data_IF_194202863089
#
_entry.id   IF_194202863089
#
_cell.length_a   1.000
_cell.length_b   1.000
_cell.length_c   1.000
_cell.angle_alpha   90.00
_cell.angle_beta   90.00
_cell.angle_gamma   90.00
#
_symmetry.space_group_name_H-M   'P 1'
#
loop_
_entity.id
_entity.type
_entity.pdbx_description
1 polymer ?
#
# COMPACT_ATOMS: atom_id res chain seq x y z
N UNK A 1 7.33 -17.67 -21.56
CA UNK A 1 6.17 -16.84 -21.38
C UNK A 1 6.00 -16.01 -19.88
N UNK A 2 6.42 -15.07 -19.36
CA UNK A 2 6.30 -14.46 -18.13
C UNK A 2 4.58 -14.60 -17.74
N UNK A 3 4.22 -15.40 -16.97
CA UNK A 3 2.44 -15.14 -17.13
C UNK A 3 2.33 -14.36 -15.81
N UNK A 4 3.64 -13.63 -15.15
CA UNK A 4 2.63 -12.45 -14.58
C UNK A 4 3.72 -11.37 -14.13
N UNK A 5 3.14 -10.40 -14.51
CA UNK A 5 4.23 -9.09 -14.04
C UNK A 5 4.51 -8.67 -13.01
N UNK A 6 3.79 -8.77 -11.90
CA UNK A 6 3.64 -8.34 -10.44
C UNK A 6 3.03 -9.20 -9.98
N UNK A 7 3.26 -9.61 -8.92
CA UNK A 7 2.63 -10.11 -7.67
C UNK A 7 2.59 -9.28 -6.49
N UNK A 8 1.75 -8.92 -6.19
CA UNK A 8 1.24 -7.82 -4.68
C UNK A 8 0.78 -8.91 -3.45
N UNK A 9 1.38 -9.00 -2.48
CA UNK A 9 0.71 -9.77 -1.19
C UNK A 9 0.48 -8.66 -0.12
N UNK A 10 -0.34 -8.84 0.69
CA UNK A 10 -0.35 -8.21 1.78
C UNK A 10 0.01 -6.60 1.53
N UNK A 11 -0.22 -6.03 0.20
CA UNK A 11 0.02 -4.58 0.47
C UNK A 11 -0.04 -3.57 1.41
N UNK A 12 0.23 -2.85 2.40
CA UNK A 12 -0.49 -1.98 3.20
C UNK A 12 0.41 -0.82 3.05
N UNK A 13 0.17 0.77 2.85
CA UNK A 13 0.66 1.77 2.96
C UNK A 13 0.02 2.90 4.46
N UNK A 14 0.74 2.75 5.36
CA UNK A 14 0.29 4.31 6.34
C UNK A 14 1.43 4.92 6.10
N UNK A 15 0.95 6.25 6.35
CA UNK A 15 1.05 7.75 6.48
C UNK A 15 0.89 7.99 7.69
N UNK A 16 2.06 8.67 8.34
CA UNK A 16 1.94 9.38 9.96
C UNK A 16 2.37 10.74 9.78
N UNK A 17 1.64 11.49 9.53
CA UNK A 17 1.39 13.27 10.12
C UNK A 17 1.70 13.80 11.09
N UNK A 18 1.84 14.52 11.44
CA UNK A 18 2.17 15.81 12.48
C UNK A 18 1.71 17.21 11.95
N UNK A 19 0.98 17.29 12.83
CA UNK A 19 0.14 19.01 12.80
C UNK A 19 0.66 19.30 13.96
N UNK A 20 1.65 20.86 13.56
CA UNK A 20 1.76 21.21 15.12
C UNK A 20 2.44 20.97 15.77
N UNK A 21 3.04 20.90 17.06
CA UNK A 21 3.40 20.65 17.91
C UNK A 21 3.27 19.18 18.17
N UNK A 22 2.01 19.20 18.95
CA UNK A 22 1.26 17.35 19.56
C UNK A 22 0.35 16.97 18.86
N UNK A 23 -0.34 17.02 18.19
CA UNK A 23 -0.90 16.09 17.23
C UNK A 23 -0.37 15.25 16.19
N UNK A 24 -0.49 14.28 16.39
CA UNK A 24 0.06 12.86 15.44
C UNK A 24 -0.96 12.11 14.75
N UNK A 25 -1.11 12.03 13.58
CA UNK A 25 -2.28 11.41 12.61
C UNK A 25 -1.63 10.14 12.06
N UNK A 26 -2.42 8.99 12.02
CA UNK A 26 -2.02 7.79 11.04
C UNK A 26 -3.24 7.77 10.40
N UNK A 27 -2.74 7.42 8.80
CA UNK A 27 -3.87 7.79 7.88
C UNK A 27 -3.52 6.19 7.32
N UNK A 28 -4.31 4.90 7.26
CA UNK A 28 -4.57 4.14 6.20
C UNK A 28 -4.36 4.44 4.69
N UNK A 29 -3.07 4.75 3.62
CA UNK A 29 -3.65 5.20 2.57
C UNK A 29 -3.99 3.74 1.57
N UNK A 30 -3.37 2.71 2.13
CA UNK A 30 -3.11 1.35 1.25
C UNK A 30 -4.12 0.42 2.11
N UNK A 31 -5.54 -0.17 2.16
CA UNK A 31 -5.36 -1.14 2.76
C UNK A 31 -4.90 -2.37 2.92
N UNK A 32 -4.81 -3.56 2.93
CA UNK A 32 -4.30 -4.15 3.03
C UNK A 32 -4.82 -5.20 1.35
N UNK A 33 -3.74 -5.44 0.55
CA UNK A 33 -4.01 -6.00 -0.84
C UNK A 33 -3.33 -7.08 -1.51
N UNK A 34 -3.78 -7.68 -1.94
CA UNK A 34 -3.29 -9.31 -2.73
C UNK A 34 -4.08 -9.17 -4.03
N UNK A 35 -2.80 -8.91 -5.34
CA UNK A 35 -3.46 -9.19 -6.41
C UNK A 35 -2.40 -9.44 -7.10
N UNK A 36 -2.71 -10.06 -8.66
CA UNK A 36 -1.70 -10.44 -9.75
C UNK A 36 -1.58 -9.58 -10.66
N UNK A 37 -0.92 -8.96 -11.76
CA UNK A 37 -1.07 -8.10 -12.63
C UNK A 37 -0.56 -9.30 -13.35
N UNK A 38 -0.80 -9.57 -14.95
CA UNK A 38 -0.23 -10.51 -15.90
C UNK A 38 -0.01 -9.43 -17.17
N UNK A 39 0.40 -10.08 -18.18
CA UNK A 39 1.09 -9.42 -19.34
C UNK A 39 -0.58 -9.45 -20.25
N UNK A 40 -0.91 -8.42 -20.85
CA UNK A 40 -1.87 -8.56 -21.82
C UNK A 40 -1.84 -8.47 -23.30
#
# INVERSE_FOLDING_TARGET
MIETLLEVRNLSKTFRYRTGWFRRQTVEAVKPLSFTLREG
#
